data_IF_711926133730
#
_entry.id   IF_711926133730
#
_cell.length_a   1.000
_cell.length_b   1.000
_cell.length_c   1.000
_cell.angle_alpha   90.00
_cell.angle_beta   90.00
_cell.angle_gamma   90.00
#
_symmetry.space_group_name_H-M   'P 1'
#
loop_
_entity.id
_entity.type
_entity.pdbx_description
1 polymer ?
#
# COMPACT_ATOMS: atom_id res chain seq x y z
N UNK A 1 -36.44 -48.40 -1.12
CA UNK A 1 -35.17 -47.98 -0.14
C UNK A 1 -34.18 -46.62 -0.81
N UNK A 2 -34.92 -45.37 -0.89
CA UNK A 2 -34.03 -44.46 -1.71
C UNK A 2 -32.91 -44.39 -1.09
N UNK A 3 -31.86 -44.45 -2.23
CA UNK A 3 -30.28 -44.32 -2.18
C UNK A 3 -30.17 -42.97 -2.10
N UNK A 4 -29.93 -42.57 -0.53
CA UNK A 4 -29.30 -41.41 -0.56
C UNK A 4 -28.48 -41.33 -0.98
N UNK A 5 -28.10 -40.04 -1.66
CA UNK A 5 -27.05 -39.10 -2.25
C UNK A 5 -26.03 -39.30 -0.89
N UNK A 6 -25.00 -39.56 -0.56
CA UNK A 6 -23.96 -39.13 -0.12
C UNK A 6 -22.90 -38.56 -0.91
N UNK A 7 -22.48 -36.97 0.50
CA UNK A 7 -21.65 -36.27 0.19
C UNK A 7 -20.50 -36.55 -0.26
N UNK A 8 -19.64 -36.50 -0.80
CA UNK A 8 -18.23 -36.33 -1.45
C UNK A 8 -17.27 -36.24 -0.51
N UNK A 9 -16.22 -36.56 0.00
CA UNK A 9 -15.01 -35.90 1.38
C UNK A 9 -14.27 -34.89 0.65
N UNK A 10 -14.83 -33.98 1.54
CA UNK A 10 -14.38 -32.65 2.05
C UNK A 10 -12.89 -32.36 1.50
N UNK A 11 -12.74 -32.14 0.25
CA UNK A 11 -10.99 -32.40 -0.14
C UNK A 11 -10.51 -30.60 -1.08
N UNK A 12 -11.14 -30.26 -0.23
CA UNK A 12 -11.00 -28.45 -1.10
C UNK A 12 -9.38 -27.76 0.04
N UNK A 13 -8.84 -27.27 -1.44
CA UNK A 13 -7.33 -26.48 -0.88
C UNK A 13 -8.36 -25.33 -0.16
N UNK A 14 -7.84 -24.74 1.09
CA UNK A 14 -8.43 -23.24 1.43
C UNK A 14 -7.52 -22.26 0.90
N UNK A 15 -6.49 -22.46 -0.03
CA UNK A 15 -5.83 -21.47 -0.57
C UNK A 15 -6.42 -21.02 -2.12
N UNK A 16 -7.50 -22.26 -2.39
CA UNK A 16 -7.62 -22.28 -3.92
C UNK A 16 -8.63 -20.96 -4.58
N UNK A 17 -8.66 -20.35 -5.62
CA UNK A 17 -9.54 -19.24 -5.71
C UNK A 17 -11.11 -19.74 -5.51
N UNK A 18 -11.83 -20.82 -5.84
CA UNK A 18 -12.91 -21.05 -5.60
C UNK A 18 -13.31 -22.18 -4.32
N UNK A 19 -12.70 -21.87 -3.51
CA UNK A 19 -12.53 -22.37 -1.88
C UNK A 19 -13.72 -22.24 -1.60
N UNK A 20 -14.27 -20.81 -1.82
CA UNK A 20 -15.72 -20.38 -1.34
C UNK A 20 -16.70 -21.18 -1.78
N UNK A 21 -16.63 -21.36 -3.31
CA UNK A 21 -17.71 -21.38 -4.22
C UNK A 21 -18.15 -23.27 -3.38
N UNK A 22 -16.63 -23.95 -3.83
CA UNK A 22 -16.81 -25.49 -3.26
C UNK A 22 -17.06 -25.58 -1.85
N UNK A 23 -16.65 -24.66 -0.80
CA UNK A 23 -17.39 -24.71 0.61
C UNK A 23 -18.61 -24.53 0.23
N UNK A 24 -19.32 -23.87 -0.20
CA UNK A 24 -20.79 -23.28 0.25
C UNK A 24 -21.83 -24.29 -0.90
N UNK A 25 -21.45 -24.91 -1.83
CA UNK A 25 -21.78 -26.08 -2.25
C UNK A 25 -21.93 -27.02 -1.63
N UNK A 26 -20.71 -27.82 -1.10
CA UNK A 26 -20.43 -29.15 -0.21
C UNK A 26 -21.31 -29.20 0.88
N UNK A 27 -21.04 -27.83 2.10
CA UNK A 27 -21.81 -27.74 2.81
C UNK A 27 -23.06 -27.77 2.78
N UNK A 28 -23.57 -27.46 2.06
CA UNK A 28 -24.81 -27.36 1.22
C UNK A 28 -25.52 -28.84 0.87
N UNK A 29 -24.71 -29.74 0.68
CA UNK A 29 -24.80 -30.88 -0.17
C UNK A 29 -24.93 -31.77 1.36
N UNK A 30 -23.98 -31.57 2.06
CA UNK A 30 -24.01 -32.16 3.48
C UNK A 30 -24.96 -32.39 4.32
N UNK A 31 -25.62 -30.84 4.49
CA UNK A 31 -26.97 -30.25 4.95
C UNK A 31 -28.06 -31.06 4.41
N UNK A 32 -27.95 -31.09 3.17
CA UNK A 32 -29.11 -32.38 2.74
C UNK A 32 -29.36 -33.51 2.98
N UNK A 33 -27.66 -34.00 2.98
CA UNK A 33 -27.50 -35.07 3.40
C UNK A 33 -28.43 -35.73 4.99
N UNK A 34 -27.56 -34.47 6.13
CA UNK A 34 -28.21 -35.06 7.17
C UNK A 34 -29.99 -35.17 7.48
N UNK A 35 -30.31 -34.06 6.90
CA UNK A 35 -31.77 -33.97 7.02
C UNK A 35 -32.28 -35.14 6.36
N UNK A 36 -31.77 -35.28 4.94
CA UNK A 36 -32.65 -37.02 4.41
C UNK A 36 -32.13 -38.04 5.12
N UNK A 37 -30.83 -37.90 6.41
CA UNK A 37 -30.46 -39.27 7.36
C UNK A 37 -31.58 -38.97 8.48
N UNK A 38 -32.22 -37.65 8.85
CA UNK A 38 -33.43 -37.62 10.02
C UNK A 38 -31.76 -37.39 11.43
N UNK A 39 -30.67 -37.33 10.52
CA UNK A 39 -29.79 -36.89 11.86
C UNK A 39 -30.09 -35.59 12.57
N UNK A 40 -30.40 -35.29 14.38
CA UNK A 40 -31.03 -34.23 14.31
C UNK A 40 -30.13 -33.94 15.57
N UNK A 41 -29.28 -35.10 16.63
CA UNK A 41 -28.34 -34.87 17.44
C UNK A 41 -27.04 -33.99 16.94
N UNK A 42 -26.33 -32.75 17.98
CA UNK A 42 -25.16 -32.37 17.12
C UNK A 42 -24.31 -33.07 17.06
N UNK A 43 -23.82 -34.25 18.27
CA UNK A 43 -22.91 -35.34 18.56
C UNK A 43 -22.85 -36.20 17.07
N UNK A 44 -23.99 -36.56 16.49
CA UNK A 44 -24.33 -37.23 15.32
C UNK A 44 -23.66 -36.53 14.31
N UNK A 45 -24.01 -35.24 13.96
CA UNK A 45 -23.43 -33.80 12.71
C UNK A 45 -22.48 -33.78 13.09
N UNK A 46 -21.96 -33.66 14.15
CA UNK A 46 -20.30 -33.82 14.44
C UNK A 46 -19.33 -35.29 14.03
N UNK A 47 -19.62 -36.58 14.36
CA UNK A 47 -19.13 -37.73 14.23
C UNK A 47 -19.40 -37.84 12.06
N UNK A 48 -20.67 -37.42 11.98
CA UNK A 48 -20.39 -37.62 10.39
C UNK A 48 -19.58 -36.24 9.94
N UNK A 49 -19.78 -35.43 10.05
CA UNK A 49 -19.06 -34.01 9.62
C UNK A 49 -17.12 -34.42 9.70
N UNK A 50 -16.89 -35.32 10.80
CA UNK A 50 -15.71 -36.16 10.83
C UNK A 50 -15.33 -37.18 9.75
N UNK A 51 -16.66 -38.07 9.42
CA UNK A 51 -16.12 -38.93 8.25
C UNK A 51 -15.88 -38.28 7.23
N UNK A 52 -16.65 -37.20 6.86
CA UNK A 52 -16.55 -36.87 5.45
C UNK A 52 -15.56 -35.38 5.40
N UNK A 53 -14.56 -35.70 6.08
CA UNK A 53 -13.69 -34.84 5.86
C UNK A 53 -11.88 -35.23 5.30
N UNK A 54 -10.83 -34.51 4.96
CA UNK A 54 -9.73 -35.50 4.73
C UNK A 54 -8.86 -35.03 5.97
N UNK A 55 -7.63 -35.28 6.46
CA UNK A 55 -7.06 -35.22 7.60
C UNK A 55 -6.68 -33.73 8.06
N UNK A 56 -6.37 -33.09 6.85
CA UNK A 56 -5.89 -31.64 6.95
C UNK A 56 -7.18 -30.92 7.58
N UNK A 57 -8.33 -31.08 6.62
CA UNK A 57 -9.52 -30.29 7.49
C UNK A 57 -10.15 -30.74 8.87
N UNK A 58 -9.57 -31.71 8.99
CA UNK A 58 -9.86 -32.16 10.28
C UNK A 58 -9.27 -32.03 11.32
N UNK A 59 -7.35 -31.94 11.25
CA UNK A 59 -6.80 -30.89 12.08
C UNK A 59 -7.32 -29.58 12.34
N UNK A 60 -7.86 -28.85 11.51
CA UNK A 60 -8.52 -27.64 11.73
C UNK A 60 -10.12 -27.54 12.99
N UNK A 61 -10.69 -28.60 12.94
CA UNK A 61 -11.75 -28.93 13.91
C UNK A 61 -11.57 -30.06 14.81
N UNK A 62 -10.53 -30.69 14.72
CA UNK A 62 -10.41 -31.75 16.11
C UNK A 62 -10.12 -31.32 17.24
N UNK A 63 -10.72 -29.63 17.68
CA UNK A 63 -10.89 -29.29 18.82
C UNK A 63 -12.63 -29.19 19.39
N UNK A 64 -13.11 -29.12 18.34
CA UNK A 64 -14.47 -28.44 18.46
C UNK A 64 -14.99 -29.67 18.69
N UNK A 65 -16.49 -29.51 20.03
CA UNK A 65 -16.64 -30.09 20.68
C UNK A 65 -18.75 -30.25 20.09
N UNK A 66 -19.05 -28.56 19.31
CA UNK A 66 -19.82 -28.87 18.67
C UNK A 66 -20.03 -29.11 17.11
N UNK A 67 -20.97 -29.06 16.49
CA UNK A 67 -21.23 -29.45 14.72
C UNK A 67 -20.77 -27.78 14.38
N UNK A 68 -21.67 -27.28 15.30
CA UNK A 68 -21.88 -26.07 14.88
C UNK A 68 -20.56 -24.87 15.08
N UNK A 69 -19.61 -25.31 16.10
CA UNK A 69 -18.32 -24.31 16.32
C UNK A 69 -17.31 -25.32 15.00
N UNK A 70 -17.40 -26.27 14.60
CA UNK A 70 -16.93 -27.08 13.82
C UNK A 70 -16.76 -26.61 12.26
N UNK A 71 -18.11 -26.46 12.26
CA UNK A 71 -18.53 -25.81 10.84
C UNK A 71 -18.34 -24.42 10.52
N UNK A 72 -18.30 -23.16 11.77
CA UNK A 72 -18.05 -22.05 12.02
C UNK A 72 -16.50 -22.11 11.49
N UNK A 73 -15.66 -22.70 12.48
CA UNK A 73 -14.19 -22.91 12.42
C UNK A 73 -13.65 -22.86 10.56
N UNK A 74 -14.61 -23.99 10.09
CA UNK A 74 -14.46 -24.53 8.48
C UNK A 74 -14.87 -23.03 7.49
N UNK A 75 -16.35 -22.47 8.12
CA UNK A 75 -16.35 -21.96 7.37
C UNK A 75 -15.33 -20.25 7.23
N UNK A 76 -14.33 -20.08 8.55
CA UNK A 76 -13.67 -19.13 8.58
C UNK A 76 -12.27 -19.32 7.77
N UNK A 77 -12.21 -20.73 7.56
CA UNK A 77 -10.97 -21.18 6.67
C UNK A 77 -11.36 -21.12 5.07
N UNK A 78 -12.30 -21.38 4.43
CA UNK A 78 -12.47 -21.60 3.26
C UNK A 78 -13.55 -20.07 2.96
N UNK A 79 -14.01 -19.30 3.58
CA UNK A 79 -14.58 -18.14 3.54
C UNK A 79 -13.81 -16.78 3.55
N UNK A 80 -12.82 -16.67 2.96
CA UNK A 80 -11.94 -15.60 2.89
C UNK A 80 -13.38 -14.33 3.68
N UNK A 81 -12.50 -13.58 4.76
CA UNK A 81 -13.43 -12.65 5.02
C UNK A 81 -13.62 -11.64 4.04
N UNK A 82 -14.27 -11.15 2.98
CA UNK A 82 -14.43 -10.25 1.96
C UNK A 82 -14.24 -8.57 2.98
N UNK A 83 -13.11 -7.85 2.54
CA UNK A 83 -12.99 -6.30 3.07
C UNK A 83 -14.40 -5.86 2.43
N UNK A 84 -15.31 -5.42 3.79
CA UNK A 84 -16.50 -4.39 2.54
C UNK A 84 -16.24 -3.26 2.24
N UNK A 85 -14.56 -2.71 2.39
CA UNK A 85 -14.24 -1.16 2.30
C UNK A 85 -13.44 -2.18 0.84
N UNK A 86 -13.30 -2.90 0.52
CA UNK A 86 -12.09 -3.83 -0.47
C UNK A 86 -13.36 -3.97 -1.76
N UNK A 87 -14.87 -4.34 -1.45
CA UNK A 87 -15.64 -5.01 -2.24
C UNK A 87 -16.73 -3.09 -2.73
N UNK A 88 -16.74 -1.71 -1.64
CA UNK A 88 -16.84 -0.80 -1.80
C UNK A 88 -16.14 -0.33 -3.20
N UNK A 89 -14.54 -0.08 -2.92
CA UNK A 89 -13.73 0.12 -3.32
C UNK A 89 -13.79 -0.49 -4.98
N UNK A 90 -13.79 -1.54 -5.28
CA UNK A 90 -13.74 -2.38 -6.57
C UNK A 90 -15.09 -1.90 -7.41
N UNK A 91 -16.51 -1.69 -6.35
CA UNK A 91 -17.16 -0.91 -7.31
C UNK A 91 -17.81 -0.02 -7.53
N UNK A 92 -16.82 1.10 -6.88
CA UNK A 92 -16.70 1.98 -7.31
C UNK A 92 -15.88 3.00 -7.91
N UNK A 93 -15.26 2.04 -8.33
CA UNK A 93 -13.57 1.92 -9.54
C UNK A 93 -13.62 1.23 -10.70
N UNK A 94 -14.79 0.41 -10.95
CA UNK A 94 -15.25 -0.72 -11.76
C UNK A 94 -15.20 0.57 -12.84
N UNK A 95 -14.64 0.63 -14.07
CA UNK A 95 -15.98 1.43 -15.18
C UNK A 95 -15.95 0.52 -16.74
N UNK A 96 -16.73 0.94 -17.48
CA UNK A 96 -17.19 0.06 -18.50
C UNK A 96 -16.14 -0.36 -19.86
N UNK A 97 -15.22 -1.55 -20.21
CA UNK A 97 -14.67 -1.55 -20.73
C UNK A 97 -15.31 -1.36 -22.03
N UNK A 98 -14.15 -1.74 -23.11
CA UNK A 98 -14.54 -0.94 -24.86
C UNK A 98 -15.45 -2.01 -25.31
N UNK A 99 -15.37 -3.26 -25.05
CA UNK A 99 -15.96 -4.28 -25.80
C UNK A 99 -17.34 -4.59 -24.92
N UNK A 100 -17.56 -3.98 -24.01
CA UNK A 100 -18.85 -4.60 -23.20
C UNK A 100 -19.96 -4.12 -22.64
N UNK A 101 -21.40 -4.44 -23.36
CA UNK A 101 -22.45 -3.89 -23.51
C UNK A 101 -23.09 -2.86 -22.52
N UNK A 102 -23.52 -2.56 -22.56
CA UNK A 102 -24.61 -1.81 -20.81
C UNK A 102 -25.53 -2.73 -20.22
N UNK A 103 -26.04 -3.45 -20.76
CA UNK A 103 -26.41 -4.59 -19.78
C UNK A 103 -25.42 -5.51 -19.12
N UNK A 104 -24.34 -5.89 -20.20
CA UNK A 104 -23.33 -6.52 -19.15
C UNK A 104 -22.77 -6.01 -18.04
N UNK A 105 -22.28 -4.34 -18.16
CA UNK A 105 -21.93 -3.95 -17.01
C UNK A 105 -22.69 -3.42 -16.12
N UNK A 106 -24.21 -3.17 -16.40
CA UNK A 106 -24.98 -2.84 -15.01
C UNK A 106 -25.03 -4.28 -14.19
N UNK A 107 -24.55 -5.40 -15.29
CA UNK A 107 -24.65 -6.83 -14.04
C UNK A 107 -23.61 -7.21 -13.49
N UNK A 108 -22.52 -6.52 -13.93
CA UNK A 108 -21.64 -6.66 -13.40
C UNK A 108 -21.34 -5.82 -11.91
N UNK A 109 -21.67 -4.67 -12.45
CA UNK A 109 -22.08 -4.20 -11.19
C UNK A 109 -23.20 -4.55 -10.18
N UNK A 110 -24.24 -5.06 -10.36
CA UNK A 110 -24.97 -5.58 -9.67
C UNK A 110 -24.51 -7.04 -9.05
N UNK A 111 -23.45 -7.49 -9.51
CA UNK A 111 -22.75 -8.53 -8.85
C UNK A 111 -21.69 -8.13 -7.76
N UNK A 112 -21.11 -7.09 -8.11
CA UNK A 112 -20.14 -6.61 -7.37
C UNK A 112 -21.03 -6.20 -5.93
N UNK A 113 -21.72 -5.61 -6.07
CA UNK A 113 -22.55 -5.05 -5.09
C UNK A 113 -22.93 -5.78 -3.96
N UNK A 114 -23.38 -6.85 -4.55
CA UNK A 114 -23.66 -8.14 -3.23
C UNK A 114 -22.40 -8.46 -2.30
N UNK A 115 -21.76 -7.85 -2.39
CA UNK A 115 -20.19 -7.79 -1.58
C UNK A 115 -19.89 -6.80 -0.82
N UNK A 116 -20.62 -5.66 -1.26
CA UNK A 116 -21.02 -4.48 -0.29
C UNK A 116 -21.45 -4.11 0.94
N UNK A 117 -22.08 -4.80 1.53
CA UNK A 117 -22.81 -5.05 2.49
C UNK A 117 -23.40 -4.31 2.71
N UNK A 118 -24.22 -3.88 1.88
CA UNK A 118 -25.39 -2.48 1.64
C UNK A 118 -26.33 -2.44 3.43
N UNK A 119 -26.36 -1.73 3.73
CA UNK A 119 -27.14 -1.71 5.67
C UNK A 119 -28.02 -0.47 5.40
N UNK A 120 -29.25 -0.47 6.28
CA UNK A 120 -29.84 0.91 6.40
C UNK A 120 -28.97 1.04 8.07
N UNK A 121 -28.33 2.35 7.51
CA UNK A 121 -27.56 3.23 8.11
C UNK A 121 -28.38 4.74 8.87
N UNK A 122 -27.94 5.04 9.75
CA UNK A 122 -28.42 6.83 10.01
C UNK A 122 -27.45 7.48 8.36
N UNK A 123 -27.99 8.59 8.45
CA UNK A 123 -27.59 9.56 7.49
C UNK A 123 -25.92 10.17 7.76
N UNK A 124 -25.88 10.34 8.83
CA UNK A 124 -24.66 10.90 9.50
C UNK A 124 -23.62 9.59 8.96
N UNK A 125 -24.26 8.37 9.08
CA UNK A 125 -22.84 7.13 9.30
C UNK A 125 -22.70 6.86 7.59
N UNK A 126 -23.77 7.12 6.64
CA UNK A 126 -24.13 7.35 5.27
C UNK A 126 -22.72 7.82 5.01
N UNK A 127 -23.12 9.58 5.03
CA UNK A 127 -21.79 10.52 4.62
C UNK A 127 -20.84 10.26 5.27
N UNK A 128 -20.10 9.56 6.56
CA UNK A 128 -18.98 9.31 6.57
C UNK A 128 -18.44 7.98 5.92
N UNK A 129 -19.13 7.19 5.40
CA UNK A 129 -19.14 5.84 4.45
C UNK A 129 -19.12 5.96 3.52
N UNK A 130 -19.11 7.70 2.56
CA UNK A 130 -19.77 8.21 1.59
C UNK A 130 -18.04 9.00 1.52
N UNK A 131 -17.45 9.35 2.27
CA UNK A 131 -16.04 10.54 2.55
C UNK A 131 -15.30 9.58 2.30
N UNK A 132 -14.96 8.34 3.37
CA UNK A 132 -13.80 7.60 3.62
C UNK A 132 -14.12 6.58 2.36
N UNK A 133 -15.23 6.41 1.51
CA UNK A 133 -14.93 5.65 0.24
C UNK A 133 -14.03 6.77 -1.30
N UNK A 134 -14.64 8.11 -1.11
CA UNK A 134 -14.07 8.85 -1.80
C UNK A 134 -13.03 9.40 -1.37
N UNK A 135 -12.20 9.55 -0.40
CA UNK A 135 -10.82 10.01 0.35
C UNK A 135 -10.48 8.53 -0.23
N UNK A 136 -10.47 7.00 0.74
CA UNK A 136 -9.61 6.27 -0.28
C UNK A 136 -9.15 5.96 -2.01
N UNK A 137 -10.49 5.77 -2.82
CA UNK A 137 -10.30 5.92 -4.05
C UNK A 137 -9.89 7.35 -4.57
N UNK A 138 -9.42 8.66 -4.06
CA UNK A 138 -8.86 9.38 -4.47
C UNK A 138 -7.50 10.01 -3.74
N UNK A 139 -6.62 8.90 -2.99
CA UNK A 139 -5.45 8.85 -2.96
C UNK A 139 -4.38 8.61 -3.81
N UNK A 140 -3.53 9.66 -3.86
CA UNK A 140 -2.33 8.95 -5.02
C UNK A 140 -1.34 8.05 -4.88
N UNK A 141 -1.40 8.38 -3.72
CA UNK A 141 -0.14 6.96 -2.43
C UNK A 141 -1.07 5.48 -2.66
N UNK A 142 -0.25 5.05 -3.90
CA UNK A 142 -1.41 3.40 -3.98
C UNK A 142 -0.65 2.88 -3.11
N UNK A 143 0.75 2.59 -2.41
CA UNK A 143 0.78 1.64 -1.05
C UNK A 143 0.11 2.39 0.18
N UNK A 144 -0.23 3.90 0.37
CA UNK A 144 -1.28 4.34 1.44
C UNK A 144 -2.49 3.64 1.24
N UNK A 145 -3.40 3.75 -0.10
CA UNK A 145 -3.98 3.22 -0.37
C UNK A 145 -4.55 1.78 -0.49
N UNK A 146 -3.62 1.08 -0.77
CA UNK A 146 -3.05 -0.52 -0.66
C UNK A 146 -3.09 -0.81 1.10
N UNK A 147 -2.95 -0.35 1.89
CA UNK A 147 -2.99 -0.24 3.30
C UNK A 147 -4.22 -0.47 3.84
N UNK A 148 -5.12 0.76 3.92
CA UNK A 148 -6.29 0.92 3.95
C UNK A 148 -7.19 -0.39 3.66
N UNK A 149 -7.36 -0.73 2.19
CA UNK A 149 -7.75 -1.21 1.68
C UNK A 149 -7.90 -2.67 2.52
N UNK A 150 -6.81 -3.25 2.77
CA UNK A 150 -6.53 -4.22 4.20
C UNK A 150 -7.17 -4.66 5.23
N UNK A 151 -7.83 -3.59 5.28
CA UNK A 151 -8.52 -3.79 6.43
C UNK A 151 -9.94 -4.48 6.26
N UNK A 152 -10.51 -5.12 7.29
CA UNK A 152 -12.16 -5.70 6.89
C UNK A 152 -12.88 -4.78 7.37
N UNK A 153 -12.82 -4.04 8.19
CA UNK A 153 -13.43 -2.81 8.56
C UNK A 153 -12.78 -1.58 9.19
N UNK A 154 -12.97 -0.21 8.76
CA UNK A 154 -12.20 0.55 8.95
C UNK A 154 -13.77 1.57 8.42
N UNK A 155 -13.67 2.84 9.64
CA UNK A 155 -14.12 4.16 9.93
C UNK A 155 -13.28 5.30 9.04
N UNK A 156 -14.14 6.73 8.85
CA UNK A 156 -13.62 8.04 8.10
C UNK A 156 -12.27 8.42 9.35
N UNK A 157 -13.00 8.00 10.40
CA UNK A 157 -11.41 8.53 11.23
C UNK A 157 -10.33 7.80 11.46
N UNK A 158 -10.68 6.72 11.73
CA UNK A 158 -9.29 5.24 11.19
C UNK A 158 -8.70 5.24 9.87
N UNK A 159 -9.63 5.70 8.94
CA UNK A 159 -8.81 5.98 7.70
C UNK A 159 -8.03 7.08 7.57
N UNK A 160 -8.19 8.30 8.14
CA UNK A 160 -7.36 9.12 8.48
C UNK A 160 -6.44 9.24 8.86
N UNK A 161 -6.58 9.00 9.92
CA UNK A 161 -5.28 8.73 10.69
C UNK A 161 -4.55 7.69 10.36
N UNK A 162 -4.59 6.24 9.76
CA UNK A 162 -3.89 5.70 9.27
C UNK A 162 -3.18 6.10 7.78
N UNK A 163 -3.63 6.73 7.45
CA UNK A 163 -3.15 7.52 5.95
C UNK A 163 -2.31 8.20 6.01
N UNK A 164 -2.37 9.09 7.62
CA UNK A 164 -1.71 10.59 8.14
C UNK A 164 -0.58 9.66 8.34
N UNK A 165 -0.49 8.78 8.94
CA UNK A 165 0.40 7.62 9.94
C UNK A 165 1.45 7.61 8.80
N UNK A 166 1.36 6.81 7.76
CA UNK A 166 2.13 6.11 6.33
C UNK A 166 2.44 7.33 6.05
N UNK A 167 1.28 8.36 6.02
CA UNK A 167 2.36 9.44 5.14
C UNK A 167 3.62 10.34 5.58
N UNK A 168 3.49 10.32 6.66
CA UNK A 168 4.60 10.77 8.09
C UNK A 168 5.59 9.76 7.92
N UNK A 169 5.27 8.25 7.84
CA UNK A 169 6.27 7.16 7.72
C UNK A 169 7.22 7.49 6.80
N UNK A 170 6.39 7.39 5.50
CA UNK A 170 6.83 7.39 4.36
C UNK A 170 7.93 8.87 4.17
N UNK A 171 7.24 9.97 4.37
CA UNK A 171 8.53 11.16 4.80
C UNK A 171 9.53 11.00 5.31
N UNK A 172 9.58 10.14 6.52
CA UNK A 172 10.84 9.96 7.48
C UNK A 172 11.83 9.23 6.45
N UNK A 173 10.89 8.02 5.87
CA UNK A 173 12.08 7.12 5.66
C UNK A 173 12.61 7.51 4.02
N UNK A 174 12.17 8.48 3.81
CA UNK A 174 12.62 9.26 2.46
C UNK A 174 13.96 10.07 2.97
N UNK A 175 13.79 10.58 4.08
CA UNK A 175 14.64 11.45 4.54
C UNK A 175 15.97 10.86 4.98
N UNK A 176 15.93 9.02 4.77
CA UNK A 176 17.30 8.70 5.46
C UNK A 176 17.60 8.26 4.01
N UNK A 177 17.33 8.09 3.16
CA UNK A 177 17.48 7.73 1.48
C UNK A 177 18.61 8.86 1.33
N UNK A 178 17.77 9.95 1.49
CA UNK A 178 18.93 11.57 0.77
C UNK A 178 19.41 11.78 1.62
N UNK A 179 19.85 11.33 3.10
CA UNK A 179 20.89 11.67 4.19
C UNK A 179 22.04 10.61 3.62
N UNK A 180 21.58 9.32 4.13
CA UNK A 180 22.63 8.23 3.34
C UNK A 180 23.53 8.82 1.63
N UNK A 181 22.53 9.45 0.14
CA UNK A 181 23.01 9.72 -1.02
C UNK A 181 24.16 10.60 -0.51
N UNK A 182 24.40 11.79 0.40
CA UNK A 182 24.93 12.55 0.79
C UNK A 182 26.35 12.32 1.14
N UNK A 183 26.45 10.63 2.13
CA UNK A 183 27.63 10.56 2.88
C UNK A 183 28.49 9.09 2.02
N UNK A 184 27.65 9.06 1.48
CA UNK A 184 28.41 7.98 0.09
C UNK A 184 29.20 8.50 -0.92
N UNK A 185 29.39 9.97 -1.06
CA UNK A 185 29.78 10.57 -2.27
C UNK A 185 31.00 11.37 -1.57
N UNK A 186 32.04 10.77 -0.49
CA UNK A 186 33.01 11.31 0.18
C UNK A 186 33.91 10.51 -0.10
N UNK A 187 33.96 8.85 -0.68
CA UNK A 187 34.67 8.13 -1.39
C UNK A 187 35.42 7.99 -2.34
N UNK A 188 36.05 8.53 -3.37
CA UNK A 188 37.15 7.87 -4.00
C UNK A 188 37.38 9.31 -5.17
N UNK A 189 39.01 9.86 -4.56
CA UNK A 189 39.96 10.20 -5.66
C UNK A 189 41.23 10.12 -4.82
N UNK A 190 41.83 8.64 -5.07
CA UNK A 190 43.02 8.43 -4.21
C UNK A 190 43.86 9.25 -5.25
N UNK A 191 44.88 9.90 -5.49
CA UNK A 191 45.79 10.57 -6.14
C UNK A 191 46.47 11.36 -5.52
N UNK A 192 47.67 11.14 -5.00
CA UNK A 192 48.93 11.53 -4.34
C UNK A 192 49.72 13.09 -5.19
N UNK A 193 50.12 14.00 -4.00
CA UNK A 193 50.86 14.63 -3.57
C UNK A 193 50.96 15.46 -2.71
N UNK A 194 51.86 15.21 -2.19
CA UNK A 194 52.83 16.01 -0.90
C UNK A 194 52.86 17.61 -0.93
N UNK A 195 52.36 17.98 -0.17
CA UNK A 195 53.05 19.02 0.47
C UNK A 195 52.39 19.92 1.72
N UNK A 196 52.91 20.06 2.87
CA UNK A 196 53.22 20.26 4.09
C UNK A 196 52.12 21.64 4.75
N UNK A 197 51.27 21.89 5.73
CA UNK A 197 51.85 22.89 6.85
C UNK A 197 50.56 23.45 7.12
N UNK A 198 49.90 23.60 7.88
CA UNK A 198 49.23 24.30 9.26
C UNK A 198 48.35 24.96 9.26
N UNK A 199 46.97 24.20 10.12
CA UNK A 199 46.13 25.05 11.52
C UNK A 199 44.59 25.77 11.07
N UNK A 200 43.85 25.70 12.06
CA UNK A 200 43.22 26.27 12.65
C UNK A 200 41.95 26.01 11.82
N UNK A 201 40.93 25.23 12.88
CA UNK A 201 39.72 25.74 13.44
C UNK A 201 38.58 26.34 12.78
N UNK A 202 37.02 26.10 12.39
CA UNK A 202 35.95 26.89 12.88
C UNK A 202 34.71 27.14 11.86
N UNK A 203 33.68 26.65 11.93
CA UNK A 203 32.35 27.52 11.63
C UNK A 203 31.17 27.51 10.45
N UNK A 204 30.70 25.94 10.55
CA UNK A 204 29.44 26.52 9.70
C UNK A 204 29.11 27.81 9.43
N UNK A 205 28.52 27.64 7.94
CA UNK A 205 27.39 28.14 7.47
C UNK A 205 27.04 27.55 6.32
N UNK A 206 25.80 27.17 6.12
CA UNK A 206 24.73 26.43 4.84
C UNK A 206 24.99 28.15 3.97
N UNK A 207 25.49 28.03 2.69
CA UNK A 207 24.77 27.81 1.69
C UNK A 207 25.43 28.05 0.19
N UNK A 208 24.85 26.62 -0.12
CA UNK A 208 24.90 26.11 -1.96
C UNK A 208 24.81 27.65 -2.91
N UNK A 209 25.87 28.34 -2.75
CA UNK A 209 25.84 29.39 -3.49
C UNK A 209 27.04 29.15 -4.54
N UNK A 210 26.57 28.66 -5.76
CA UNK A 210 27.82 28.54 -7.21
C UNK A 210 29.20 29.76 -6.25
N UNK A 211 29.84 29.23 -6.07
CA UNK A 211 31.03 30.13 -6.08
C UNK A 211 31.59 31.06 -7.33
N UNK A 212 30.88 32.24 -7.52
CA UNK A 212 31.72 33.13 -8.43
C UNK A 212 33.38 33.90 -8.28
N UNK A 213 34.32 33.76 -9.21
CA UNK A 213 35.47 34.40 -8.92
C UNK A 213 34.97 35.51 -8.40
N UNK A 214 35.76 35.72 -7.22
CA UNK A 214 36.30 36.74 -6.60
C UNK A 214 36.75 38.28 -8.02
N UNK A 215 37.85 37.49 -8.96
CA UNK A 215 38.17 38.34 -9.56
C UNK A 215 37.63 39.00 -10.69
N UNK A 216 36.56 37.84 -11.23
CA UNK A 216 36.16 38.51 -12.45
C UNK A 216 34.13 37.97 -12.86
N UNK A 217 34.05 38.01 -11.81
CA UNK A 217 32.28 37.56 -11.48
C UNK A 217 31.95 36.27 -11.79
N UNK A 218 32.80 35.71 -13.01
CA UNK A 218 32.41 34.40 -13.39
C UNK A 218 32.14 33.05 -12.87
N UNK A 219 32.43 31.83 -13.03
CA UNK A 219 31.84 30.66 -12.61
C UNK A 219 33.72 30.30 -12.09
N UNK A 220 33.86 29.74 -10.84
CA UNK A 220 34.38 29.52 -9.90
C UNK A 220 35.71 28.90 -10.99
N UNK A 221 36.72 29.08 -11.35
CA UNK A 221 38.41 28.74 -11.64
C UNK A 221 39.70 29.19 -10.73
N UNK A 222 40.57 28.25 -11.21
CA UNK A 222 42.27 28.49 -11.47
C UNK A 222 42.36 29.82 -11.46
N UNK A 223 42.86 30.67 -10.83
CA UNK A 223 43.77 31.87 -10.53
C UNK A 223 44.51 31.90 -12.46
N UNK A 224 44.82 31.36 -12.63
CA UNK A 224 46.00 30.85 -14.13
C UNK A 224 44.71 30.73 -15.10
N UNK A 225 43.61 31.00 -14.63
CA UNK A 225 42.41 30.69 -16.14
C UNK A 225 41.64 31.79 -16.41
N UNK A 226 42.07 32.74 -15.20
CA UNK A 226 41.04 34.31 -14.94
C UNK A 226 41.55 34.94 -16.39
N UNK A 227 40.05 35.62 -16.64
CA UNK A 227 40.39 36.77 -17.94
C UNK A 227 41.21 38.00 -17.14
N UNK A 228 40.92 38.04 -15.91
CA UNK A 228 41.22 39.16 -15.17
C UNK A 228 42.59 39.16 -14.43
N UNK A 229 43.04 38.21 -15.26
CA UNK A 229 44.77 37.73 -14.05
C UNK A 229 45.84 38.60 -14.24
N UNK A 230 45.99 39.37 -15.41
CA UNK A 230 46.73 40.27 -15.92
C UNK A 230 46.12 41.61 -16.65
N UNK A 231 44.93 42.55 -16.01
CA UNK A 231 44.10 43.37 -16.05
C UNK A 231 44.59 44.07 -14.26
N UNK A 232 44.88 45.21 -14.56
CA UNK A 232 45.08 45.99 -13.27
C UNK A 232 44.22 47.48 -13.39
N UNK A 233 43.27 47.17 -12.54
CA UNK A 233 41.73 48.15 -12.02
C UNK A 233 42.55 49.41 -11.96
N UNK A 234 41.62 50.07 -12.99
CA UNK A 234 41.77 51.78 -13.16
C UNK A 234 40.22 52.00 -11.98
N UNK A 235 40.16 51.69 -10.79
CA UNK A 235 39.33 52.12 -10.50
C UNK A 235 40.18 53.29 -9.17
N UNK A 236 39.23 54.31 -9.80
CA UNK A 236 39.45 55.48 -8.74
C UNK A 236 38.96 55.81 -7.22
N UNK A 237 38.92 55.72 -6.91
CA UNK A 237 38.38 55.37 -5.20
C UNK A 237 37.25 56.62 -5.24
N UNK A 238 36.09 55.60 -5.37
CA UNK A 238 34.62 55.80 -5.00
C UNK A 238 34.12 55.12 -3.96
N UNK A 239 33.54 55.23 -3.04
CA UNK A 239 33.52 54.35 -2.02
C UNK A 239 31.83 53.27 -2.17
N UNK A 240 31.58 52.93 -3.53
CA UNK A 240 30.11 52.12 -3.46
C UNK A 240 30.66 50.78 -4.07
N UNK A 241 29.81 49.86 -3.44
CA UNK A 241 30.08 47.93 -3.86
C UNK A 241 30.27 47.84 -5.38
N UNK A 242 31.06 46.65 -5.70
CA UNK A 242 31.44 46.19 -6.67
C UNK A 242 30.86 45.97 -7.98
N UNK A 243 30.82 47.69 -8.69
CA UNK A 243 30.36 46.89 -9.75
C UNK A 243 30.90 45.96 -11.03
N UNK A 244 30.26 45.85 -11.46
CA UNK A 244 29.95 45.04 -12.88
C UNK A 244 30.79 45.49 -13.84
N UNK A 245 32.04 44.73 -14.20
CA UNK A 245 32.96 45.45 -15.22
C UNK A 245 32.43 44.29 -16.57
N UNK A 246 31.43 44.81 -17.30
CA UNK A 246 31.32 44.21 -18.68
C UNK A 246 32.55 44.19 -19.61
N UNK A 247 33.17 43.12 -19.52
CA UNK A 247 34.29 43.36 -20.78
C UNK A 247 33.34 42.85 -22.16
N UNK A 248 33.38 43.86 -22.96
CA UNK A 248 32.94 43.98 -24.24
C UNK A 248 33.99 43.27 -24.71
N UNK A 249 33.54 42.31 -25.49
CA UNK A 249 34.66 41.41 -26.76
C UNK A 249 35.07 42.62 -27.96
N UNK A 250 36.27 42.83 -28.38
CA UNK A 250 36.25 43.24 -29.85
C UNK A 250 36.85 41.69 -30.33
#
# INVERSE_FOLDING_TARGET
MDKLLKPDRLDIDSNSTNATQLWTHWKRTFQNFLEAANVSEDKDKLNLLVNYVNPVVYEAIGECTTYTDATATLEKLYIKQKSEIFARHTLSTRKQQVDESIDQYLLILKHLSKDCNFQAVSADRNKDDYIRDSFIRGLSASNIRQRLLESATLTLDQAYNSARALEMAQQQSDSYIMSNSIVNSITTDNTLQNTAHETDQNNSTSAATFSKCWFCGKSRHTRDRCPAKNHQCSCVTNNEGPRHMDIQKE
#
